data_IF_104133428072
#
_entry.id   IF_104133428072
#
_cell.length_a   1.000
_cell.length_b   1.000
_cell.length_c   1.000
_cell.angle_alpha   90.00
_cell.angle_beta   90.00
_cell.angle_gamma   90.00
#
_symmetry.space_group_name_H-M   'P 1'
#
loop_
_entity.id
_entity.type
_entity.pdbx_description
1 polymer ?
#
# COMPACT_ATOMS: atom_id res chain seq x y z
N UNK A 1 26.03 17.46 5.32
CA UNK A 1 24.98 17.57 6.03
C UNK A 1 24.02 18.61 4.80
N UNK A 2 22.95 18.00 4.61
CA UNK A 2 21.86 19.04 4.12
C UNK A 2 21.78 20.65 4.44
N UNK A 3 22.15 20.94 4.22
CA UNK A 3 21.75 22.60 4.70
C UNK A 3 20.58 23.25 4.73
N UNK A 4 19.89 23.85 5.63
CA UNK A 4 18.57 24.39 5.81
C UNK A 4 18.31 25.24 4.99
N UNK A 5 17.19 25.92 4.20
CA UNK A 5 17.15 26.85 3.10
C UNK A 5 16.03 27.78 3.97
N UNK A 6 16.00 29.14 4.10
CA UNK A 6 14.98 29.91 4.64
C UNK A 6 13.91 29.97 4.02
N UNK A 7 14.59 30.30 2.59
CA UNK A 7 13.58 30.13 1.64
C UNK A 7 12.37 29.23 1.17
N UNK A 8 13.18 27.55 1.74
CA UNK A 8 11.85 26.40 1.88
C UNK A 8 11.08 26.57 3.03
N UNK A 9 11.62 27.24 4.06
CA UNK A 9 10.74 27.98 5.36
C UNK A 9 9.72 28.65 4.76
N UNK A 10 10.18 29.93 4.72
CA UNK A 10 8.90 30.58 4.53
C UNK A 10 7.91 30.40 2.77
N UNK A 11 8.50 29.73 2.23
CA UNK A 11 7.35 29.20 1.04
C UNK A 11 6.41 27.84 2.02
N UNK A 12 6.81 26.91 2.64
CA UNK A 12 6.15 26.33 3.66
C UNK A 12 5.12 27.00 3.96
N UNK A 13 5.86 28.12 4.90
CA UNK A 13 4.94 28.77 6.25
C UNK A 13 4.08 29.59 5.29
N UNK A 14 4.01 30.26 3.58
CA UNK A 14 3.47 30.57 3.32
C UNK A 14 2.17 29.79 2.69
N UNK A 15 2.50 28.13 2.25
CA UNK A 15 1.51 27.20 2.19
C UNK A 15 0.89 27.37 3.41
N UNK A 16 1.07 27.10 4.81
CA UNK A 16 0.65 26.66 5.94
C UNK A 16 -0.38 28.15 6.23
N UNK A 17 -0.22 28.80 5.82
CA UNK A 17 -1.21 30.73 6.42
C UNK A 17 -2.65 30.25 5.10
N UNK A 18 -2.38 29.40 3.99
CA UNK A 18 -3.33 29.57 3.13
C UNK A 18 -3.97 28.34 2.83
N UNK A 19 -3.71 27.41 4.15
CA UNK A 19 -4.15 26.53 4.64
C UNK A 19 -4.27 25.16 3.45
N UNK A 20 -3.00 24.98 2.84
CA UNK A 20 -2.07 24.19 1.98
C UNK A 20 -1.89 23.11 2.62
N UNK A 21 -2.06 21.62 2.33
CA UNK A 21 -1.29 20.74 3.06
C UNK A 21 -0.17 20.19 2.19
N UNK A 22 1.32 19.97 2.89
CA UNK A 22 2.02 19.55 2.09
C UNK A 22 2.64 18.47 2.19
N UNK A 23 2.46 17.65 1.67
CA UNK A 23 3.23 15.92 1.83
C UNK A 23 4.63 15.78 1.52
N UNK A 24 5.50 15.28 2.14
CA UNK A 24 6.49 15.12 1.96
C UNK A 24 6.93 13.32 2.05
N UNK A 25 7.84 13.07 1.24
CA UNK A 25 8.46 11.89 1.54
C UNK A 25 10.01 12.01 2.66
N UNK A 26 9.46 10.83 3.56
CA UNK A 26 10.67 10.51 4.54
C UNK A 26 12.29 10.62 4.20
N UNK A 27 12.19 10.34 2.63
CA UNK A 27 13.71 10.21 2.23
C UNK A 27 14.11 8.58 2.29
N UNK A 28 15.01 7.78 1.60
CA UNK A 28 15.29 6.71 1.61
C UNK A 28 16.65 6.52 2.21
N UNK A 29 17.70 6.99 2.88
CA UNK A 29 18.94 6.41 3.33
C UNK A 29 18.94 5.15 4.71
N UNK A 30 17.79 4.76 4.93
CA UNK A 30 17.10 3.71 5.92
C UNK A 30 17.62 4.24 7.23
N UNK A 31 17.77 5.65 7.59
CA UNK A 31 17.58 6.37 9.00
C UNK A 31 16.47 6.20 9.90
N UNK A 32 17.08 6.01 11.08
CA UNK A 32 16.21 6.06 12.16
C UNK A 32 16.09 7.52 12.38
N UNK A 33 15.61 8.52 12.31
CA UNK A 33 16.21 9.79 12.70
C UNK A 33 15.33 10.07 13.98
N UNK A 34 16.10 10.72 15.31
CA UNK A 34 15.78 11.04 16.50
C UNK A 34 16.07 11.99 16.48
N UNK A 35 15.46 12.88 17.00
CA UNK A 35 15.95 14.40 18.00
C UNK A 35 17.20 14.24 18.92
N UNK A 36 17.74 14.72 18.65
CA UNK A 36 19.49 15.03 19.16
C UNK A 36 20.39 14.48 18.38
N UNK A 37 20.08 13.70 16.94
CA UNK A 37 20.95 13.00 16.37
C UNK A 37 21.71 13.91 14.78
N UNK A 38 22.78 13.55 14.94
CA UNK A 38 23.37 14.66 13.71
C UNK A 38 23.22 14.56 12.34
N UNK A 39 22.00 13.85 12.01
CA UNK A 39 21.49 13.46 10.69
C UNK A 39 19.88 14.35 10.53
N UNK A 40 19.84 15.61 10.39
CA UNK A 40 18.75 16.21 10.68
C UNK A 40 17.98 16.32 8.75
N UNK A 41 16.78 16.11 8.57
CA UNK A 41 16.20 16.01 7.62
C UNK A 41 15.47 16.97 6.97
N UNK A 42 15.32 17.65 5.80
CA UNK A 42 14.33 18.59 5.37
C UNK A 42 13.82 18.32 4.48
N UNK A 43 12.64 18.87 3.97
CA UNK A 43 12.08 19.48 4.84
C UNK A 43 11.19 19.43 6.58
N UNK A 44 11.59 18.03 6.76
CA UNK A 44 10.98 16.96 8.10
C UNK A 44 11.15 17.71 8.84
N UNK A 45 12.15 18.42 9.27
CA UNK A 45 12.48 19.76 10.46
C UNK A 45 11.95 20.57 10.94
N UNK A 46 11.36 21.00 9.82
CA UNK A 46 10.29 22.33 9.47
C UNK A 46 9.04 22.11 10.94
N UNK A 47 8.52 20.29 11.00
CA UNK A 47 7.77 20.02 12.08
C UNK A 47 7.68 20.59 13.38
N UNK A 48 8.73 20.65 13.70
CA UNK A 48 9.04 21.27 15.18
C UNK A 48 10.02 22.44 15.02
N UNK A 49 9.48 23.15 15.98
CA UNK A 49 10.41 24.61 16.32
C UNK A 49 12.24 24.23 16.45
N UNK A 50 12.49 25.32 15.32
CA UNK A 50 14.27 25.06 15.51
C UNK A 50 15.44 25.70 14.95
N UNK A 51 16.24 25.80 15.44
CA UNK A 51 17.16 27.35 15.30
C UNK A 51 18.28 26.86 14.26
N UNK A 52 18.34 27.58 13.54
CA UNK A 52 19.33 28.29 12.36
C UNK A 52 20.04 29.07 12.18
N UNK A 53 21.48 28.98 12.46
CA UNK A 53 22.31 30.10 12.83
C UNK A 53 21.92 31.18 13.51
N UNK A 54 21.13 30.78 14.72
CA UNK A 54 20.37 32.07 15.74
C UNK A 54 19.54 32.58 15.35
N UNK A 55 18.75 31.76 14.00
CA UNK A 55 17.63 32.40 13.67
C UNK A 55 16.51 31.33 14.13
N UNK A 56 15.21 31.63 14.84
CA UNK A 56 14.36 30.67 15.49
C UNK A 56 13.45 30.48 14.34
N UNK A 57 12.61 29.44 14.03
CA UNK A 57 11.69 29.31 12.97
C UNK A 57 10.74 28.30 13.94
N UNK A 58 9.39 28.94 13.95
CA UNK A 58 8.60 27.79 14.45
C UNK A 58 7.93 26.72 13.68
N UNK A 59 7.15 25.66 14.57
CA UNK A 59 6.64 24.36 14.10
C UNK A 59 5.70 24.46 13.03
N UNK A 60 5.98 23.91 11.47
CA UNK A 60 4.90 23.89 11.18
C UNK A 60 3.95 22.82 10.35
N UNK A 61 2.86 23.12 11.04
CA UNK A 61 2.17 22.15 10.95
C UNK A 61 1.63 21.41 9.87
N UNK A 62 1.34 22.10 8.97
CA UNK A 62 0.86 21.68 7.74
C UNK A 62 1.27 20.64 6.79
N UNK A 63 2.99 20.16 7.44
CA UNK A 63 3.43 19.09 6.64
C UNK A 63 2.80 18.14 7.53
N UNK A 64 3.00 16.52 6.09
CA UNK A 64 2.60 15.59 6.36
C UNK A 64 3.78 14.57 5.91
N UNK A 65 4.61 14.36 6.80
CA UNK A 65 5.60 13.00 6.65
C UNK A 65 5.51 12.09 6.23
N UNK A 66 5.87 11.29 5.43
CA UNK A 66 5.44 9.30 4.88
C UNK A 66 6.41 8.78 4.71
N UNK A 67 6.35 7.43 5.74
CA UNK A 67 7.38 6.35 5.60
C UNK A 67 6.99 5.36 4.39
N UNK A 68 7.56 5.14 3.71
CA UNK A 68 7.22 3.62 2.60
C UNK A 68 6.58 2.43 3.81
N UNK A 69 5.72 1.80 3.57
CA UNK A 69 5.85 0.17 3.81
C UNK A 69 6.79 -0.65 2.99
N UNK A 70 6.40 -2.04 3.68
CA UNK A 70 7.00 -2.89 2.89
C UNK A 70 6.43 -3.37 2.04
N UNK A 71 6.91 -4.56 0.86
CA UNK A 71 5.87 -4.95 -0.01
C UNK A 71 4.58 -5.72 0.49
N UNK A 72 4.26 -6.37 1.83
CA UNK A 72 3.55 -6.57 2.28
C UNK A 72 2.38 -5.80 2.88
N UNK A 73 3.17 -4.34 2.80
CA UNK A 73 2.25 -3.42 3.40
C UNK A 73 1.94 -3.70 5.37
N UNK A 74 2.60 -4.62 5.75
CA UNK A 74 2.27 -4.97 7.20
C UNK A 74 3.48 -4.49 8.37
N UNK A 75 4.26 -3.40 7.64
CA UNK A 75 5.25 -2.46 8.39
C UNK A 75 5.72 -1.39 7.62
N UNK A 76 6.70 -0.81 8.46
CA UNK A 76 7.79 0.25 7.66
C UNK A 76 8.96 -0.41 7.04
N UNK A 77 9.46 -0.05 5.59
CA UNK A 77 10.35 -0.74 5.07
C UNK A 77 11.67 -0.17 5.48
N UNK A 78 12.24 -1.04 6.43
CA UNK A 78 13.54 -0.83 6.92
C UNK A 78 14.59 -0.94 6.17
N UNK A 79 14.73 -1.53 4.62
CA UNK A 79 15.39 -1.78 3.78
C UNK A 79 15.96 -0.07 3.07
N UNK A 80 15.10 0.75 3.09
CA UNK A 80 15.30 1.88 2.25
C UNK A 80 14.25 3.17 3.51
N UNK A 81 13.32 3.01 3.91
CA UNK A 81 12.84 3.75 4.36
C UNK A 81 13.34 4.70 5.42
N UNK A 82 13.33 5.97 5.41
CA UNK A 82 13.50 6.62 7.09
C UNK A 82 12.21 6.65 7.70
N UNK A 83 12.42 6.40 9.03
CA UNK A 83 11.80 6.22 10.04
C UNK A 83 11.99 7.03 11.70
N UNK A 84 10.97 7.46 12.21
CA UNK A 84 11.16 8.25 13.74
C UNK A 84 9.87 8.95 13.78
N UNK A 85 9.61 8.76 15.17
CA UNK A 85 8.03 9.36 15.32
C UNK A 85 8.61 10.64 15.56
N UNK A 86 9.41 11.47 15.54
CA UNK A 86 9.62 12.95 15.98
C UNK A 86 9.39 13.63 14.50
N UNK A 87 9.57 13.25 13.30
CA UNK A 87 9.83 13.72 12.20
C UNK A 87 8.80 13.35 10.96
N UNK A 88 8.39 11.57 11.25
CA UNK A 88 7.70 11.09 10.05
C UNK A 88 6.15 10.58 10.48
N UNK A 89 5.37 10.96 9.80
CA UNK A 89 4.12 10.87 10.71
C UNK A 89 3.33 9.64 10.55
N UNK A 90 3.34 8.93 9.18
CA UNK A 90 2.45 8.21 8.92
C UNK A 90 3.50 7.21 8.07
N UNK A 91 2.90 5.92 7.38
CA UNK A 91 3.60 5.01 6.19
C UNK A 91 2.25 4.83 5.12
N UNK A 92 2.58 4.94 3.80
CA UNK A 92 1.80 4.45 2.96
C UNK A 92 2.56 3.46 1.88
N UNK A 93 1.98 2.86 0.91
CA UNK A 93 2.70 1.77 -0.18
C UNK A 93 3.52 2.73 -1.10
N UNK A 94 4.73 1.79 -0.23
CA UNK A 94 5.74 2.60 -1.25
C UNK A 94 6.70 1.54 -1.34
N UNK A 95 6.86 -0.12 -1.61
CA UNK A 95 7.59 -0.82 -2.04
C UNK A 95 6.97 -1.19 -3.24
N UNK A 96 7.78 -1.40 -4.48
CA UNK A 96 6.95 -2.09 -5.34
C UNK A 96 5.32 -1.41 -6.60
N UNK A 97 5.47 -0.03 -5.66
CA UNK A 97 4.49 0.30 -6.41
C UNK A 97 4.47 0.30 -8.51
N UNK A 98 3.35 -0.10 -9.12
CA UNK A 98 3.32 -0.19 -9.98
C UNK A 98 2.65 1.27 -10.63
N UNK A 99 3.16 2.13 -11.20
CA UNK A 99 2.70 3.48 -11.50
C UNK A 99 3.02 3.84 -13.29
N UNK A 100 2.34 4.41 -13.85
CA UNK A 100 2.70 4.81 -15.26
C UNK A 100 3.80 5.52 -15.62
N UNK A 101 4.22 4.34 -16.63
CA UNK A 101 5.52 4.89 -17.28
C UNK A 101 5.81 5.47 -18.72
N UNK A 102 6.21 6.19 -19.33
CA UNK A 102 6.30 6.53 -20.60
C UNK A 102 7.35 6.25 -21.03
N UNK A 103 8.22 5.50 -20.68
CA UNK A 103 9.87 5.16 -20.94
C UNK A 103 9.32 3.61 -21.59
N UNK A 104 8.53 2.78 -21.40
CA UNK A 104 8.07 1.54 -21.89
C UNK A 104 6.58 1.40 -21.76
N UNK A 105 6.29 1.52 -23.63
CA UNK A 105 5.15 2.14 -23.69
C UNK A 105 4.56 0.85 -23.85
N UNK A 106 5.24 -0.24 -23.95
CA UNK A 106 4.76 -1.68 -24.37
C UNK A 106 3.57 -2.51 -22.94
N UNK A 107 4.42 -2.13 -21.77
CA UNK A 107 3.86 -1.99 -20.53
C UNK A 107 2.91 -1.21 -19.77
N UNK A 108 3.07 0.19 -19.92
CA UNK A 108 2.02 1.11 -19.54
C UNK A 108 2.50 1.49 -18.59
N UNK A 109 3.26 0.32 -17.47
CA UNK A 109 3.32 0.69 -16.14
C UNK A 109 5.04 0.04 -15.73
N UNK A 110 5.44 0.36 -14.75
CA UNK A 110 6.85 0.17 -14.05
C UNK A 110 6.45 -0.08 -12.40
N UNK A 111 7.07 -0.88 -11.59
CA UNK A 111 7.28 -0.60 -10.48
C UNK A 111 8.08 -0.22 -9.89
N UNK A 112 8.32 0.77 -8.73
CA UNK A 112 9.56 1.69 -7.89
C UNK A 112 9.32 1.05 -6.73
N UNK A 113 10.38 1.31 -6.03
CA UNK A 113 10.16 2.08 -4.46
C UNK A 113 10.81 3.12 -3.70
N UNK A 114 10.00 3.70 -2.78
CA UNK A 114 10.67 5.04 -2.79
C UNK A 114 9.40 5.77 -1.40
N UNK A 115 10.02 6.29 -0.63
CA UNK A 115 8.85 7.09 -0.01
C UNK A 115 8.15 8.05 -0.69
N UNK A 116 8.82 8.24 -2.19
CA UNK A 116 8.20 9.24 -3.02
C UNK A 116 7.14 8.47 -3.44
N UNK A 117 6.81 7.64 -3.83
CA UNK A 117 5.47 6.55 -3.81
C UNK A 117 4.91 6.52 -2.92
N UNK A 118 5.40 6.36 -1.48
CA UNK A 118 4.04 6.71 -0.27
C UNK A 118 3.72 8.11 -0.17
N UNK A 119 4.35 9.04 -0.80
CA UNK A 119 4.18 10.62 -0.47
C UNK A 119 2.99 10.70 -1.03
N UNK A 120 3.03 10.29 -2.80
CA UNK A 120 2.08 10.29 -3.66
C UNK A 120 0.78 9.72 -3.03
N UNK A 121 0.56 8.69 -2.57
CA UNK A 121 -0.44 7.89 -2.17
C UNK A 121 -1.31 8.81 -1.29
N UNK A 122 -0.74 9.32 -0.40
CA UNK A 122 -1.09 10.57 0.33
C UNK A 122 -1.26 11.66 0.32
N UNK A 123 -0.56 12.07 -0.63
CA UNK A 123 -0.97 13.32 -1.23
C UNK A 123 -2.59 13.01 -1.78
N UNK A 124 -2.86 11.80 -2.62
CA UNK A 124 -4.31 11.34 -3.25
C UNK A 124 -5.25 11.41 -2.30
N UNK A 125 -4.93 10.60 -1.11
CA UNK A 125 -5.80 10.72 -0.01
C UNK A 125 -6.14 12.12 0.43
N UNK A 126 -5.41 12.94 1.00
CA UNK A 126 -5.69 14.53 1.55
C UNK A 126 -6.55 15.53 0.09
N UNK A 127 -5.79 15.14 -1.35
CA UNK A 127 -6.55 15.44 -2.49
C UNK A 127 -7.63 15.17 -2.36
N UNK A 128 -8.24 14.00 -2.21
CA UNK A 128 -9.59 13.62 -1.90
C UNK A 128 -10.53 13.94 -0.73
N UNK A 129 -9.70 14.11 -0.08
CA UNK A 129 -10.62 15.13 1.81
C UNK A 129 -10.73 15.85 1.23
N UNK A 130 -9.89 16.80 0.89
CA UNK A 130 -10.30 18.36 0.24
C UNK A 130 -10.99 18.52 -0.92
N UNK A 131 -10.87 17.56 -1.97
CA UNK A 131 -12.22 17.61 -2.71
C UNK A 131 -13.67 17.38 -1.99
N UNK A 132 -13.87 16.83 -1.38
CA UNK A 132 -15.23 15.96 -1.02
C UNK A 132 -15.60 17.60 0.00
N UNK A 133 -14.90 17.82 1.18
CA UNK A 133 -14.97 19.32 1.95
C UNK A 133 -13.41 20.12 1.70
N UNK A 134 -13.78 21.46 0.35
CA UNK A 134 -13.32 22.33 0.25
C UNK A 134 -12.69 23.54 1.62
N UNK A 135 -13.76 23.45 2.30
CA UNK A 135 -13.74 24.18 3.55
C UNK A 135 -12.68 23.74 4.85
N UNK A 136 -12.83 22.40 4.49
CA UNK A 136 -11.76 21.35 5.52
C UNK A 136 -10.30 22.32 5.64
N UNK A 137 -10.17 22.79 6.53
CA UNK A 137 -8.80 23.12 7.10
C UNK A 137 -7.47 21.94 7.56
N UNK A 138 -6.59 22.77 7.14
CA UNK A 138 -5.31 21.61 7.55
C UNK A 138 -5.37 20.79 8.72
N UNK A 139 -5.24 21.41 9.61
CA UNK A 139 -5.81 20.71 11.13
C UNK A 139 -7.18 19.76 10.91
N UNK A 140 -7.81 20.05 10.51
CA UNK A 140 -9.06 19.66 10.67
C UNK A 140 -8.63 18.14 8.93
N UNK A 141 -7.90 18.16 8.20
CA UNK A 141 -7.64 17.15 7.54
C UNK A 141 -6.77 16.21 8.01
N UNK A 142 -5.69 16.83 9.13
CA UNK A 142 -4.89 16.02 9.81
C UNK A 142 -5.56 15.06 10.86
N UNK A 143 -6.25 15.60 11.40
CA UNK A 143 -7.39 15.16 12.53
C UNK A 143 -7.85 14.01 11.85
N UNK A 144 -8.99 14.34 10.96
CA UNK A 144 -9.85 13.41 9.95
C UNK A 144 -8.41 11.90 10.05
N UNK A 145 -7.51 12.13 9.17
CA UNK A 145 -6.55 10.88 8.88
C UNK A 145 -6.13 10.33 9.84
N UNK A 146 -5.80 11.28 11.19
CA UNK A 146 -5.47 10.64 12.37
C UNK A 146 -6.14 9.53 13.25
N UNK A 147 -7.36 9.89 12.77
CA UNK A 147 -9.11 9.32 13.63
C UNK A 147 -8.86 7.73 12.51
N UNK A 148 -8.16 7.79 11.35
CA UNK A 148 -8.16 6.20 10.88
C UNK A 148 -7.32 5.61 10.43
N UNK A 149 -6.18 5.38 11.74
CA UNK A 149 -5.52 4.44 11.31
C UNK A 149 -5.38 2.96 11.50
N UNK A 150 -5.13 2.88 10.95
CA UNK A 150 -4.43 1.02 11.44
C UNK A 150 -3.44 1.03 12.28
N UNK A 151 -2.60 0.88 13.40
CA UNK A 151 -1.43 0.67 13.75
C UNK A 151 -0.82 -0.33 13.04
N UNK A 152 0.79 0.55 13.33
CA UNK A 152 1.77 -1.04 12.86
C UNK A 152 2.98 -1.62 13.75
N UNK A 153 3.76 -2.24 13.78
CA UNK A 153 4.75 -2.98 14.76
C UNK A 153 5.73 -1.66 14.75
N UNK A 154 5.75 -2.07 15.72
CA UNK A 154 6.99 -0.36 16.22
C UNK A 154 6.66 1.19 15.46
N UNK A 155 4.97 1.12 15.56
CA UNK A 155 4.64 2.44 15.10
C UNK A 155 4.90 3.47 15.94
N UNK A 156 4.66 3.23 17.36
CA UNK A 156 4.97 4.16 18.20
C UNK A 156 6.32 4.95 18.62
N UNK A 157 7.24 4.06 17.98
CA UNK A 157 8.82 4.58 17.85
C UNK A 157 9.21 5.41 16.44
N UNK A 158 8.40 4.76 15.03
CA UNK A 158 8.99 4.89 13.98
C UNK A 158 7.65 6.14 13.43
N UNK A 159 6.56 6.36 14.08
CA UNK A 159 5.79 7.07 13.34
C UNK A 159 5.13 7.79 14.65
N UNK A 160 4.77 9.68 14.26
CA UNK A 160 3.98 10.24 15.01
C UNK A 160 2.77 9.96 14.91
N UNK A 161 2.14 9.09 14.24
CA UNK A 161 0.84 8.97 14.14
C UNK A 161 0.56 7.08 13.98
N UNK A 162 1.36 6.59 14.58
CA UNK A 162 1.58 5.04 15.03
C UNK A 162 1.39 4.30 13.58
N UNK A 163 1.35 4.05 12.41
CA UNK A 163 0.41 3.74 11.47
C UNK A 163 0.05 3.77 10.11
N UNK A 164 -0.84 3.08 9.39
CA UNK A 164 -1.08 3.76 7.96
C UNK A 164 -2.28 3.95 8.12
N UNK A 165 -2.88 5.13 6.84
CA UNK A 165 -4.36 5.29 6.68
C UNK A 165 -5.19 4.24 6.43
N UNK A 166 -6.63 3.90 7.33
CA UNK A 166 -7.53 2.71 6.69
C UNK A 166 -8.21 3.85 6.04
N UNK A 167 -7.73 3.42 4.48
CA UNK A 167 -8.36 4.38 3.76
C UNK A 167 -9.77 4.05 3.38
N UNK A 168 -10.35 2.59 3.89
CA UNK A 168 -12.12 1.89 3.70
C UNK A 168 -12.53 2.54 4.56
N UNK A 169 -12.16 2.92 6.04
CA UNK A 169 -12.60 3.36 6.82
C UNK A 169 -12.73 5.07 6.79
N UNK A 170 -11.61 5.67 6.38
CA UNK A 170 -11.55 6.88 6.04
C UNK A 170 -12.72 7.46 5.08
N UNK A 171 -12.84 6.47 3.69
CA UNK A 171 -13.91 7.14 2.59
C UNK A 171 -15.73 6.83 2.80
N UNK A 172 -15.40 5.74 3.68
CA UNK A 172 -16.62 5.65 4.61
C UNK A 172 -17.25 6.62 5.43
N UNK A 173 -16.01 7.05 6.33
CA UNK A 173 -16.56 8.29 7.08
C UNK A 173 -16.91 9.38 6.13
N UNK A 174 -16.41 9.39 4.88
CA UNK A 174 -16.26 10.62 3.91
C UNK A 174 -17.79 10.47 2.78
N UNK A 175 -18.64 9.30 3.35
CA UNK A 175 -20.08 9.08 2.42
C UNK A 175 -19.54 8.31 0.88
N UNK A 176 -18.33 8.14 1.12
CA UNK A 176 -17.13 7.28 -0.12
C UNK A 176 -17.93 5.88 -0.31
N UNK A 177 -18.67 5.20 -0.50
CA UNK A 177 -18.59 3.57 -0.49
C UNK A 177 -17.57 2.56 -1.68
N UNK A 178 -16.16 2.71 -1.34
CA UNK A 178 -15.63 2.55 -1.76
C UNK A 178 -15.87 0.79 -2.20
N UNK A 179 -16.98 0.26 -1.65
CA UNK A 179 -17.51 -1.42 -2.41
C UNK A 179 -18.39 -0.99 -3.76
N UNK A 180 -18.83 0.36 -4.30
CA UNK A 180 -19.73 0.47 -5.10
C UNK A 180 -18.55 0.71 -6.16
N UNK A 181 -17.06 0.80 -6.10
CA UNK A 181 -16.43 0.80 -6.98
C UNK A 181 -15.42 -0.77 -7.34
N UNK A 182 -15.97 -2.12 -6.82
CA UNK A 182 -15.61 -3.03 -7.06
C UNK A 182 -16.19 -3.78 -8.07
N UNK A 183 -15.89 -3.87 -8.95
CA UNK A 183 -16.44 -4.49 -10.08
C UNK A 183 -17.02 -6.19 -9.18
N UNK A 184 -18.13 -6.35 -9.46
CA UNK A 184 -19.10 -7.33 -9.07
C UNK A 184 -17.36 -9.04 -8.52
N UNK A 185 -17.33 -9.17 -7.48
CA UNK A 185 -15.88 -10.09 -7.36
C UNK A 185 -17.17 -11.32 -8.07
N UNK A 186 -16.11 -11.42 -9.58
CA UNK A 186 -16.24 -12.08 -10.14
C UNK A 186 -15.45 -13.62 -9.59
N UNK A 187 -16.09 -14.41 -8.87
CA UNK A 187 -15.51 -15.94 -7.86
C UNK A 187 -15.10 -16.51 -9.38
N UNK A 188 -13.69 -16.83 -9.04
CA UNK A 188 -13.09 -17.60 -9.68
C UNK A 188 -13.64 -18.61 -9.57
N UNK A 189 -14.33 -19.39 -10.54
CA UNK A 189 -14.94 -21.30 -10.67
C UNK A 189 -13.47 -21.74 -10.34
N UNK A 190 -13.27 -22.24 -8.62
CA UNK A 190 -12.13 -22.99 -8.43
C UNK A 190 -12.92 -24.85 -9.25
N UNK A 191 -12.61 -25.57 -10.41
CA UNK A 191 -12.97 -26.38 -10.77
C UNK A 191 -12.09 -27.45 -10.35
N UNK A 192 -12.02 -28.25 -8.73
CA UNK A 192 -10.91 -29.27 -8.29
C UNK A 192 -11.50 -30.31 -9.29
N UNK A 193 -10.41 -30.48 -10.01
CA UNK A 193 -10.04 -32.01 -10.64
C UNK A 193 -9.96 -32.60 -9.66
N UNK A 194 -10.71 -33.68 -9.30
CA UNK A 194 -10.67 -34.85 -8.71
C UNK A 194 -9.48 -35.62 -9.15
N UNK A 195 -9.01 -35.96 -8.59
CA UNK A 195 -8.02 -36.91 -8.67
C UNK A 195 -6.23 -36.96 -9.24
N UNK A 196 -5.28 -36.49 -8.89
CA UNK A 196 -4.54 -37.21 -8.66
C UNK A 196 -3.14 -36.58 -7.98
N UNK A 197 -3.72 -34.90 -7.72
CA UNK A 197 -2.13 -34.35 -7.02
C UNK A 197 -2.68 -33.41 -6.03
N UNK A 198 -2.45 -33.99 -5.11
CA UNK A 198 -3.11 -33.30 -4.01
C UNK A 198 -1.60 -31.72 -3.44
N UNK A 199 -0.81 -31.88 -4.41
CA UNK A 199 0.22 -30.58 -3.93
C UNK A 199 -0.39 -29.69 -5.04
N UNK A 200 -1.37 -29.67 -6.09
CA UNK A 200 -1.21 -28.54 -7.24
C UNK A 200 -2.94 -28.62 -6.94
N UNK A 201 -2.64 -26.67 -7.38
CA UNK A 201 -4.40 -26.26 -7.32
C UNK A 201 -4.48 -25.57 -8.57
N UNK A 202 -5.35 -26.17 -9.53
CA UNK A 202 -5.95 -25.41 -10.82
C UNK A 202 -6.66 -24.40 -10.39
N UNK A 203 -6.41 -23.00 -10.87
CA UNK A 203 -7.37 -22.05 -11.53
C UNK A 203 -7.95 -21.74 -12.56
N UNK A 204 -9.02 -21.72 -13.08
CA UNK A 204 -9.54 -21.02 -14.02
C UNK A 204 -10.06 -20.15 -14.02
N UNK A 205 -9.29 -19.20 -15.07
CA UNK A 205 -9.34 -17.87 -15.07
C UNK A 205 -10.16 -17.86 -16.28
N UNK A 206 -11.55 -18.16 -16.68
CA UNK A 206 -12.64 -18.26 -17.61
C UNK A 206 -13.59 -17.30 -17.34
N UNK A 207 -13.49 -16.05 -18.19
CA UNK A 207 -14.47 -14.91 -17.78
C UNK A 207 -15.82 -15.35 -17.03
N UNK A 208 -16.64 -15.63 -15.98
CA UNK A 208 -17.59 -15.73 -15.64
C UNK A 208 -18.62 -14.08 -16.40
N UNK A 209 -17.81 -13.25 -17.32
CA UNK A 209 -18.76 -12.49 -18.20
C UNK A 209 -18.56 -12.93 -19.46
N UNK A 210 -20.08 -13.28 -19.64
CA UNK A 210 -20.55 -13.58 -21.13
C UNK A 210 -20.12 -11.83 -22.60
N UNK A 211 -19.28 -11.18 -21.53
CA UNK A 211 -18.61 -10.45 -22.99
C UNK A 211 -17.68 -10.18 -23.22
N UNK A 212 -16.31 -10.85 -22.35
CA UNK A 212 -15.57 -11.53 -22.93
C UNK A 212 -15.07 -12.61 -23.93
N UNK A 213 -14.81 -12.28 -24.51
CA UNK A 213 -13.96 -12.82 -25.77
C UNK A 213 -13.54 -14.29 -25.25
N UNK A 214 -14.09 -15.56 -25.42
CA UNK A 214 -12.77 -16.95 -25.28
C UNK A 214 -12.04 -16.73 -26.14
N UNK A 215 -10.86 -16.44 -25.45
CA UNK A 215 -9.55 -16.61 -25.83
C UNK A 215 -8.42 -17.07 -25.12
N UNK A 216 -6.94 -16.64 -25.46
CA UNK A 216 -5.50 -16.76 -24.82
C UNK A 216 -5.77 -15.67 -24.12
N UNK A 217 -6.02 -15.08 -22.21
CA UNK A 217 -5.77 -14.32 -21.69
C UNK A 217 -4.38 -14.06 -21.24
N UNK A 218 -3.85 -12.69 -21.29
CA UNK A 218 -2.68 -12.53 -20.55
C UNK A 218 -3.41 -11.96 -19.18
N UNK A 219 -2.14 -12.72 -18.07
CA UNK A 219 -2.99 -12.53 -16.58
C UNK A 219 -1.66 -12.10 -16.09
N UNK A 220 -1.94 -11.40 -14.49
CA UNK A 220 -1.19 -11.14 -13.16
C UNK A 220 -2.14 -12.17 -12.40
N UNK A 221 -1.03 -12.82 -11.19
CA UNK A 221 -1.61 -13.26 -10.46
C UNK A 221 -0.74 -12.74 -9.23
N UNK A 222 -1.33 -12.91 -7.85
CA UNK A 222 -0.48 -12.82 -6.95
C UNK A 222 -1.50 -14.07 -5.94
N UNK A 223 -0.42 -14.75 -5.13
CA UNK A 223 -1.24 -15.40 -3.94
C UNK A 223 -0.68 -15.03 -2.73
N UNK A 224 -1.66 -15.01 -1.96
CA UNK A 224 -1.29 -14.16 -0.04
C UNK A 224 -1.70 -15.80 0.42
N UNK A 225 -1.25 -15.63 1.64
CA UNK A 225 -1.31 -15.99 3.02
C UNK A 225 -2.51 -15.95 3.74
N UNK A 226 -3.03 -16.42 4.48
CA UNK A 226 -4.33 -16.00 5.05
C UNK A 226 -3.77 -14.39 6.19
N UNK A 227 -2.63 -13.84 6.58
CA UNK A 227 -2.04 -13.00 7.53
C UNK A 227 -1.63 -11.45 6.39
N UNK A 228 -2.37 -11.96 4.65
CA UNK A 228 -2.40 -11.01 3.53
C UNK A 228 -0.55 -11.26 3.29
N UNK A 229 0.00 -11.99 3.35
CA UNK A 229 1.64 -12.03 3.11
C UNK A 229 1.51 -12.54 1.86
N UNK A 230 2.08 -12.02 0.25
CA UNK A 230 2.69 -12.57 -0.84
C UNK A 230 3.26 -13.52 -0.92
N UNK A 231 3.13 -15.36 -1.18
CA UNK A 231 3.12 -16.17 -1.48
C UNK A 231 4.07 -16.35 -2.60
N UNK A 232 3.29 -15.93 -3.89
CA UNK A 232 3.79 -16.08 -5.08
C UNK A 232 2.63 -15.06 -5.94
N UNK A 233 4.08 -14.46 -6.84
CA UNK A 233 3.87 -14.07 -7.77
C UNK A 233 3.76 -14.24 -9.42
N UNK A 234 2.81 -14.17 -10.03
CA UNK A 234 3.39 -14.88 -11.65
C UNK A 234 2.85 -14.18 -12.54
N UNK A 235 3.01 -14.39 -13.81
CA UNK A 235 2.23 -14.01 -15.50
C UNK A 235 2.31 -14.86 -16.44
N UNK A 236 1.18 -14.66 -17.02
CA UNK A 236 1.05 -16.22 -17.90
C UNK A 236 0.15 -15.96 -19.28
N UNK A 237 -0.40 -16.48 -20.21
CA UNK A 237 -1.35 -16.49 -21.24
C UNK A 237 -2.20 -17.80 -21.46
N UNK A 238 -3.29 -17.37 -21.75
CA UNK A 238 -4.31 -18.85 -21.32
C UNK A 238 -5.45 -18.40 -20.35
N UNK A 239 -6.07 -19.73 -20.27
CA UNK A 239 -7.52 -19.45 -19.58
C UNK A 239 -7.20 -20.36 -18.08
N UNK A 240 -6.14 -20.25 -17.66
CA UNK A 240 -6.18 -21.37 -16.26
C UNK A 240 -4.77 -20.78 -16.13
N UNK A 241 -4.37 -21.24 -14.78
CA UNK A 241 -3.02 -21.31 -14.22
C UNK A 241 -2.52 -22.75 -13.22
N UNK A 242 -1.66 -23.22 -12.65
CA UNK A 242 -1.61 -24.41 -11.62
C UNK A 242 -0.52 -23.61 -10.97
N UNK A 243 -0.64 -23.57 -9.24
CA UNK A 243 -0.46 -23.30 -8.69
C UNK A 243 0.19 -24.89 -8.01
N UNK A 244 2.07 -25.05 -7.46
CA UNK A 244 2.02 -26.24 -7.11
C UNK A 244 2.22 -26.51 -5.49
N UNK A 245 1.98 -25.31 -4.80
CA UNK A 245 1.76 -24.92 -3.53
C UNK A 245 3.28 -24.43 -2.98
N UNK A 246 4.11 -23.90 -3.51
CA UNK A 246 5.45 -23.19 -3.29
C UNK A 246 5.45 -21.93 -3.52
N UNK A 247 6.36 -21.23 -2.83
CA UNK A 247 6.35 -19.96 -3.03
C UNK A 247 7.57 -19.12 -3.99
N UNK A 248 7.69 -17.66 -4.19
CA UNK A 248 8.15 -17.42 -5.84
C UNK A 248 10.00 -18.05 -5.24
N UNK A 249 10.68 -18.81 -4.27
CA UNK A 249 11.63 -19.58 -4.29
C UNK A 249 11.42 -21.06 -4.56
N UNK A 250 10.15 -21.74 -5.08
CA UNK A 250 9.97 -23.03 -5.24
C UNK A 250 9.84 -23.65 -4.04
N UNK A 251 10.00 -23.13 -2.69
CA UNK A 251 10.19 -24.01 -1.44
C UNK A 251 8.49 -24.20 -0.92
N UNK A 252 8.33 -25.01 -0.72
CA UNK A 252 6.61 -25.45 -0.17
C UNK A 252 6.46 -24.73 0.96
N UNK A 253 5.12 -23.98 0.76
CA UNK A 253 4.34 -23.31 1.99
C UNK A 253 3.94 -24.52 2.99
N UNK A 254 3.30 -23.69 4.24
CA UNK A 254 2.42 -24.59 4.89
C UNK A 254 0.95 -24.92 4.34
N UNK A 255 0.37 -25.74 5.45
CA UNK A 255 -1.13 -25.73 4.79
C UNK A 255 -1.70 -24.88 5.68
N UNK A 256 -2.78 -24.38 4.76
CA UNK A 256 -3.48 -22.88 5.38
C UNK A 256 -4.18 -22.33 4.10
N UNK A 257 -5.27 -22.00 4.60
CA UNK A 257 -5.58 -20.83 3.30
C UNK A 257 -5.17 -20.10 2.59
N UNK A 258 -5.49 -19.89 1.44
CA UNK A 258 -3.92 -18.90 0.76
C UNK A 258 -5.49 -17.90 -0.31
N UNK A 259 -5.20 -16.61 0.04
CA UNK A 259 -5.98 -15.70 -1.21
C UNK A 259 -5.30 -15.08 -2.28
N UNK A 260 -6.50 -15.52 -3.65
CA UNK A 260 -5.74 -15.50 -5.02
C UNK A 260 -6.38 -13.86 -5.69
N UNK A 261 -5.80 -13.28 -6.05
CA UNK A 261 -5.78 -12.20 -6.92
C UNK A 261 -5.51 -12.12 -8.09
N UNK A 262 -6.35 -12.44 -9.12
CA UNK A 262 -5.76 -12.67 -10.54
C UNK A 262 -6.51 -10.78 -11.44
N UNK A 263 -5.36 -10.00 -12.38
CA UNK A 263 -5.81 -9.67 -12.98
C UNK A 263 -5.76 -9.53 -14.15
N UNK A 264 -6.81 -9.88 -14.89
CA UNK A 264 -6.96 -9.83 -16.33
C UNK A 264 -7.28 -8.62 -17.08
N UNK A 265 -6.52 -8.49 -18.24
CA UNK A 265 -6.59 -6.60 -18.63
C UNK A 265 -7.50 -5.60 -18.06
N UNK A 266 -6.97 -5.63 -16.98
CA UNK A 266 -7.08 -4.28 -15.32
C UNK A 266 -8.37 -4.94 -15.26
N UNK A 267 -9.09 -5.86 -15.40
CA UNK A 267 -10.00 -6.04 -14.35
C UNK A 267 -10.14 -7.19 -12.88
N UNK A 268 -9.67 -7.22 -11.96
CA UNK A 268 -9.45 -7.94 -10.76
C UNK A 268 -10.22 -8.79 -10.76
N UNK A 269 -9.92 -10.19 -10.36
CA UNK A 269 -10.67 -11.42 -10.30
C UNK A 269 -9.91 -12.10 -8.69
N UNK A 270 -11.09 -12.37 -7.73
CA UNK A 270 -10.15 -12.91 -6.90
C UNK A 270 -10.88 -14.07 -6.20
N UNK A 271 -10.27 -14.67 -5.43
CA UNK A 271 -10.63 -16.36 -4.99
C UNK A 271 -9.73 -16.84 -3.68
N UNK A 272 -10.64 -17.50 -2.40
CA UNK A 272 -9.68 -18.16 -1.64
C UNK A 272 -10.01 -19.64 -1.66
N UNK A 273 -8.61 -19.89 -1.76
CA UNK A 273 -7.94 -21.74 -1.72
C UNK A 273 -7.66 -22.02 -0.66
N UNK A 274 -7.54 -23.32 0.28
CA UNK A 274 -7.13 -23.74 1.21
C UNK A 274 -6.25 -24.99 0.61
N UNK A 275 -5.17 -24.99 1.03
CA UNK A 275 -3.66 -26.10 0.97
C UNK A 275 -4.30 -26.54 2.32
N UNK A 276 -4.10 -28.17 2.23
CA UNK A 276 -4.43 -29.43 3.18
C UNK A 276 -2.83 -29.40 3.11
N UNK A 277 -2.76 -30.14 4.62
CA UNK A 277 -1.92 -31.42 4.50
C UNK A 277 -1.79 -32.17 3.90
N UNK A 278 -1.20 -33.35 4.22
CA UNK A 278 -1.26 -34.78 3.17
C UNK A 278 -2.24 -35.76 3.67
N UNK A 279 -3.30 -35.61 4.86
CA UNK A 279 -4.56 -35.68 5.21
C UNK A 279 -5.87 -35.32 4.25
N UNK A 280 -6.49 -36.19 3.58
CA UNK A 280 -7.42 -36.06 2.71
C UNK A 280 -8.99 -35.23 2.93
N UNK A 281 -9.63 -34.17 2.73
CA UNK A 281 -11.02 -33.83 2.61
C UNK A 281 -11.67 -34.72 4.21
N UNK A 282 -12.22 -33.47 4.73
CA UNK A 282 -13.73 -33.33 5.35
C UNK A 282 -13.90 -32.10 5.32
N UNK A 283 -15.28 -31.72 4.74
CA UNK A 283 -16.13 -30.10 5.42
C UNK A 283 -15.18 -29.14 4.52
N UNK A 284 -16.04 -29.31 3.04
CA UNK A 284 -16.87 -28.42 2.83
C UNK A 284 -17.90 -28.95 1.50
N UNK A 285 -19.00 -29.40 2.03
CA UNK A 285 -20.17 -29.75 1.07
C UNK A 285 -20.85 -29.67 2.14
N UNK A 286 -21.69 -28.97 2.46
CA UNK A 286 -23.35 -29.50 3.28
C UNK A 286 -23.72 -27.81 3.74
N UNK A 287 -24.42 -27.08 2.84
CA UNK A 287 -24.85 -25.94 3.22
C UNK A 287 -25.75 -25.23 1.86
N UNK A 288 -27.15 -26.10 1.42
CA UNK A 288 -28.49 -26.00 0.62
C UNK A 288 -28.64 -25.05 1.97
#
# INVERSE_FOLDING_TARGET
>A
SQLMSPLLYEALAKAEANEIPVVISAGNDKLFIREGLERRRWPAEFKKANDYNGVKYQALGNLISVAALNQYETAVDTLFSNRGADYVDVAAPGTGIASTDYEHPDRNDRRLSGTSMAAAHVSRIVGVVRAIDTNLRVDGIVTLLQNHIIELPNGEEWLSWKGKIDERALYLSLGIDPSALVPEEIFLKLTPEREKFCNQLRFDISPIDASIPAGSYEYEYVIFDEDGQEVLYGEGTGSSFVWDGTNQLGVPVPPGRYNVSVSVEKKLLGASVCKRSKLCCALFGKGG
#
